data_IF_956109766319
#
_entry.id   IF_956109766319
#
_cell.length_a   1.000
_cell.length_b   1.000
_cell.length_c   1.000
_cell.angle_alpha   90.00
_cell.angle_beta   90.00
_cell.angle_gamma   90.00
#
_symmetry.space_group_name_H-M   'P 1'
#
loop_
_entity.id
_entity.type
_entity.pdbx_description
1 polymer ?
#
# COMPACT_ATOMS: atom_id res chain seq x y z
N UNK A 1 28.04 8.91 -8.47
CA UNK A 1 26.67 8.45 -8.35
C UNK A 1 26.79 6.98 -7.21
N UNK A 2 26.10 6.99 -5.99
CA UNK A 2 26.06 6.45 -5.40
C UNK A 2 24.85 5.11 -5.54
N UNK A 3 24.77 3.80 -6.40
CA UNK A 3 23.92 3.17 -6.56
C UNK A 3 23.41 2.51 -5.18
N UNK A 4 22.30 2.87 -4.46
CA UNK A 4 21.91 2.30 -3.49
C UNK A 4 20.52 1.61 -3.36
N UNK A 5 20.31 1.18 -4.71
CA UNK A 5 18.85 -0.28 -5.01
C UNK A 5 18.66 -1.19 -3.98
N UNK A 6 20.07 -2.09 -4.23
CA UNK A 6 20.00 -3.28 -3.85
C UNK A 6 20.02 -3.21 -2.29
N UNK A 7 21.06 -2.12 -1.32
CA UNK A 7 21.18 -2.08 -0.08
C UNK A 7 19.18 -1.45 0.16
N UNK A 8 18.43 -1.19 -0.47
CA UNK A 8 17.07 0.04 -0.34
C UNK A 8 16.48 -1.64 -0.13
N UNK A 9 16.67 -2.50 -1.45
CA UNK A 9 15.51 -3.89 -1.74
C UNK A 9 16.05 -4.87 -0.23
N UNK A 10 17.60 -4.87 0.13
CA UNK A 10 17.51 -5.58 1.11
C UNK A 10 17.03 -5.35 2.79
N UNK A 11 17.00 -4.25 3.14
CA UNK A 11 16.07 -3.09 4.27
C UNK A 11 14.48 -3.41 3.87
N UNK A 12 14.31 -3.17 2.66
CA UNK A 12 12.78 -3.60 2.43
C UNK A 12 12.05 -5.24 2.88
N UNK A 13 13.41 -5.80 2.33
CA UNK A 13 13.02 -7.03 2.30
C UNK A 13 13.52 -7.96 4.05
N UNK A 14 14.11 -7.51 4.62
CA UNK A 14 14.53 -7.33 5.94
C UNK A 14 12.95 -7.55 7.12
N UNK A 15 13.43 -8.46 7.73
CA UNK A 15 12.09 -8.51 8.43
C UNK A 15 10.51 -9.19 7.73
N UNK A 16 10.64 -9.10 6.46
CA UNK A 16 9.67 -10.07 5.89
C UNK A 16 9.18 -11.31 6.35
N UNK A 17 7.82 -11.87 6.57
CA UNK A 17 7.19 -12.73 7.04
C UNK A 17 6.72 -13.70 5.94
N UNK A 18 6.52 -14.57 4.74
CA UNK A 18 6.20 -14.60 3.92
C UNK A 18 6.37 -16.01 4.20
N UNK A 19 5.28 -16.66 4.94
CA UNK A 19 5.18 -18.34 5.24
C UNK A 19 4.18 -18.82 3.80
N UNK A 20 3.46 -18.08 3.03
CA UNK A 20 2.71 -18.57 2.15
C UNK A 20 2.86 -17.88 0.90
N UNK A 21 3.18 -18.76 -0.31
CA UNK A 21 3.96 -18.18 -1.32
C UNK A 21 2.26 -17.74 -2.41
N UNK A 22 2.17 -16.58 -2.44
CA UNK A 22 1.26 -15.48 -3.06
C UNK A 22 1.52 -15.28 -4.56
N UNK A 23 0.27 -15.25 -5.40
CA UNK A 23 0.39 -14.90 -7.28
C UNK A 23 0.22 -13.57 -6.95
N UNK A 24 0.84 -12.68 -7.26
CA UNK A 24 0.45 -11.31 -7.13
C UNK A 24 1.30 -10.96 -8.71
N UNK A 25 -0.03 -9.53 -9.06
CA UNK A 25 -0.06 -8.81 -10.43
C UNK A 25 0.60 -7.33 -9.81
N UNK A 26 1.62 -6.61 -10.31
CA UNK A 26 2.22 -5.81 -9.80
C UNK A 26 1.81 -4.56 -10.98
N UNK A 27 1.16 -3.83 -10.83
CA UNK A 27 1.13 -2.18 -11.56
C UNK A 27 2.20 -1.46 -11.53
N UNK A 28 3.03 -1.20 -11.99
CA UNK A 28 3.81 0.26 -11.69
C UNK A 28 3.58 1.33 -12.34
N UNK A 29 2.40 1.79 -13.71
CA UNK A 29 1.63 2.65 -13.82
C UNK A 29 3.01 3.39 -15.41
N UNK A 30 3.79 2.93 -15.39
CA UNK A 30 5.50 3.81 -16.01
C UNK A 30 6.23 4.15 -14.78
N UNK A 31 5.64 4.57 -13.72
CA UNK A 31 6.25 5.31 -12.50
C UNK A 31 7.47 4.81 -12.02
N UNK A 32 8.19 5.47 -10.94
CA UNK A 32 9.40 5.58 -11.06
C UNK A 32 10.01 4.14 -9.70
N UNK A 33 8.13 3.62 -9.25
CA UNK A 33 8.28 1.84 -8.57
C UNK A 33 9.22 0.73 -9.62
N UNK A 34 8.66 1.21 -10.75
CA UNK A 34 9.15 -0.32 -11.45
C UNK A 34 10.40 -0.77 -11.30
N UNK A 35 11.54 -0.38 -11.62
CA UNK A 35 12.54 -1.07 -11.75
C UNK A 35 12.65 -1.66 -10.08
N UNK A 36 12.51 -0.99 -9.83
CA UNK A 36 12.70 -1.81 -8.02
C UNK A 36 11.74 -2.79 -7.25
N UNK A 37 10.54 -2.81 -8.00
CA UNK A 37 9.33 -3.49 -8.05
C UNK A 37 10.29 -5.23 -9.14
N UNK A 38 10.25 -4.48 -9.71
CA UNK A 38 10.64 -5.75 -10.88
C UNK A 38 11.70 -6.65 -10.21
N UNK A 39 12.73 -5.97 -9.55
CA UNK A 39 13.82 -6.35 -8.61
C UNK A 39 13.25 -7.12 -6.98
N UNK A 40 12.27 -6.51 -6.39
CA UNK A 40 11.47 -6.94 -5.29
C UNK A 40 10.79 -8.37 -5.61
N UNK A 41 9.91 -8.21 -6.79
CA UNK A 41 9.22 -9.92 -7.43
C UNK A 41 10.08 -10.98 -7.22
N UNK A 42 11.40 -10.35 -7.72
CA UNK A 42 12.11 -11.77 -8.14
C UNK A 42 12.77 -12.11 -6.77
N UNK A 43 12.66 -11.46 -5.73
CA UNK A 43 13.45 -11.92 -4.53
C UNK A 43 12.43 -12.32 -3.16
N UNK A 44 10.95 -12.09 -3.90
CA UNK A 44 9.72 -12.70 -3.52
C UNK A 44 9.00 -14.57 -3.68
N UNK A 45 8.54 -15.30 -2.74
CA UNK A 45 8.12 -16.73 -3.11
C UNK A 45 6.64 -16.38 -3.83
N UNK A 46 6.58 -16.91 -4.76
CA UNK A 46 4.96 -17.33 -5.18
C UNK A 46 5.33 -17.05 -6.53
N UNK A 47 4.48 -16.84 -7.46
CA UNK A 47 4.20 -16.47 -8.76
C UNK A 47 3.73 -14.73 -9.07
N UNK A 48 4.82 -14.01 -9.46
CA UNK A 48 4.50 -12.68 -9.87
C UNK A 48 4.68 -12.20 -11.20
N UNK A 49 3.64 -10.82 -11.71
CA UNK A 49 3.73 -10.51 -12.56
C UNK A 49 3.91 -9.06 -12.87
N UNK A 50 4.95 -8.21 -12.99
CA UNK A 50 4.92 -6.57 -13.22
C UNK A 50 4.51 -6.24 -14.33
N UNK A 51 3.80 -5.29 -14.17
CA UNK A 51 2.99 -4.63 -15.24
C UNK A 51 3.88 -3.19 -15.40
N UNK A 52 4.22 -2.65 -16.43
CA UNK A 52 4.72 -0.86 -16.96
C UNK A 52 5.63 -0.97 -15.99
N UNK A 53 6.79 -1.79 -16.00
CA UNK A 53 7.92 -1.67 -15.41
C UNK A 53 8.64 -0.26 -15.93
N UNK A 54 9.11 -0.16 -16.62
CA UNK A 54 10.03 0.84 -17.57
C UNK A 54 9.44 1.94 -17.20
N UNK A 55 10.43 3.15 -16.78
CA UNK A 55 10.06 4.35 -16.22
C UNK A 55 9.78 5.29 -17.59
N UNK A 56 8.44 5.68 -17.92
CA UNK A 56 8.23 6.89 -19.18
C UNK A 56 7.60 8.02 -18.52
N UNK A 57 7.87 8.90 -18.38
CA UNK A 57 7.38 10.38 -18.18
C UNK A 57 6.15 10.55 -18.61
N UNK A 58 5.67 10.02 -19.87
CA UNK A 58 4.25 10.27 -20.53
C UNK A 58 3.47 9.03 -20.24
N UNK A 59 4.01 8.42 -19.39
CA UNK A 59 2.66 7.71 -18.75
C UNK A 59 2.22 6.51 -19.99
N UNK A 60 2.62 5.96 -21.21
CA UNK A 60 1.68 5.63 -22.32
C UNK A 60 0.64 4.62 -21.87
N UNK A 61 0.50 3.62 -21.06
CA UNK A 61 -0.92 2.65 -20.67
C UNK A 61 -1.81 3.32 -20.03
N UNK A 62 -1.39 4.29 -19.11
CA UNK A 62 -2.55 4.96 -17.85
C UNK A 62 -2.22 5.55 -17.26
N UNK A 63 -2.76 6.64 -16.39
CA UNK A 63 -2.23 7.72 -15.78
C UNK A 63 -2.26 6.76 -14.30
N UNK A 64 -1.19 7.37 -13.79
CA UNK A 64 -0.20 6.40 -12.90
C UNK A 64 -0.98 6.97 -11.14
N UNK A 65 -2.23 6.37 -11.24
CA UNK A 65 -3.19 6.96 -10.15
C UNK A 65 -4.09 5.95 -9.42
N UNK A 66 -3.83 5.52 -8.51
CA UNK A 66 -4.52 4.14 -8.32
C UNK A 66 -5.87 4.60 -7.43
N UNK A 67 -6.33 5.91 -7.37
CA UNK A 67 -7.53 6.36 -6.44
C UNK A 67 -8.04 6.43 -8.01
N UNK A 68 -8.29 6.10 -9.04
CA UNK A 68 -8.93 6.01 -10.32
C UNK A 68 -9.57 5.03 -10.63
N UNK A 69 -10.58 4.08 -10.72
CA UNK A 69 -11.04 2.96 -10.54
C UNK A 69 -10.32 2.46 -12.41
N UNK A 70 -11.00 3.44 -13.14
CA UNK A 70 -10.57 3.52 -14.67
C UNK A 70 -8.89 3.20 -14.54
N UNK A 71 -8.21 3.69 -14.37
CA UNK A 71 -6.51 3.18 -13.96
C UNK A 71 -6.05 2.17 -13.80
N UNK A 72 -7.03 1.17 -12.80
CA UNK A 72 -6.86 -0.23 -12.54
C UNK A 72 -7.32 -1.23 -13.03
N UNK A 73 -7.73 -0.65 -14.36
CA UNK A 73 -8.85 -1.94 -15.48
C UNK A 73 -7.97 -2.88 -15.88
N UNK A 74 -6.93 -2.97 -16.44
CA UNK A 74 -5.74 -3.75 -17.07
C UNK A 74 -5.03 -4.43 -15.19
N UNK A 75 -5.41 -3.75 -14.34
CA UNK A 75 -4.95 -4.51 -13.32
C UNK A 75 -5.73 -5.36 -12.74
N UNK A 76 -7.19 -5.59 -12.47
CA UNK A 76 -8.35 -5.74 -12.70
C UNK A 76 -8.30 -7.24 -13.49
N UNK A 77 -8.22 -6.53 -14.53
CA UNK A 77 -8.46 -8.03 -15.94
C UNK A 77 -7.09 -9.11 -15.83
N UNK A 78 -6.26 -8.71 -15.08
CA UNK A 78 -4.74 -9.66 -14.97
C UNK A 78 -4.85 -10.36 -13.70
N UNK A 79 -5.50 -10.26 -12.90
CA UNK A 79 -5.69 -10.48 -11.51
C UNK A 79 -6.63 -11.81 -11.91
N UNK A 80 -7.83 -11.41 -12.62
CA UNK A 80 -8.72 -12.06 -13.08
C UNK A 80 -7.99 -13.03 -13.57
N UNK A 81 -7.96 -12.93 -14.78
CA UNK A 81 -7.16 -13.92 -16.17
C UNK A 81 -6.03 -14.70 -15.32
N UNK A 82 -5.41 -14.10 -14.01
CA UNK A 82 -4.51 -15.48 -13.71
C UNK A 82 -4.89 -16.34 -12.71
N UNK A 83 -6.10 -15.97 -12.22
CA UNK A 83 -6.48 -16.38 -10.77
C UNK A 83 -5.36 -16.05 -9.44
N UNK A 84 -4.76 -14.84 -9.84
CA UNK A 84 -3.87 -14.14 -8.79
C UNK A 84 -4.49 -13.65 -7.55
N UNK A 85 -3.79 -14.06 -6.05
CA UNK A 85 -4.45 -13.66 -4.48
C UNK A 85 -4.83 -11.94 -4.85
N UNK A 86 -4.07 -11.39 -5.61
CA UNK A 86 -3.97 -9.96 -5.36
C UNK A 86 -3.09 -9.01 -6.61
N UNK A 87 -4.03 -8.12 -6.69
CA UNK A 87 -3.38 -7.13 -7.34
C UNK A 87 -2.12 -5.72 -7.04
N UNK A 88 -1.59 -5.23 -6.81
CA UNK A 88 -0.93 -4.30 -5.98
C UNK A 88 -0.68 -2.78 -7.65
N UNK A 89 -0.99 -1.73 -7.29
CA UNK A 89 -1.19 -0.51 -7.81
C UNK A 89 -0.29 0.26 -7.29
N UNK A 90 0.74 0.79 -8.11
CA UNK A 90 1.44 2.22 -7.52
C UNK A 90 1.49 3.55 -8.38
N UNK A 91 1.37 4.44 -7.89
CA UNK A 91 1.51 5.79 -8.31
C UNK A 91 2.92 6.21 -8.93
N UNK A 92 2.80 7.45 -9.69
CA UNK A 92 4.11 8.04 -10.37
C UNK A 92 5.38 8.23 -9.67
N UNK A 93 5.13 8.53 -8.85
CA UNK A 93 6.42 8.78 -7.54
C UNK A 93 6.59 7.67 -6.27
N UNK A 94 5.88 6.74 -6.16
CA UNK A 94 5.68 5.12 -6.03
C UNK A 94 5.10 5.76 -4.34
N UNK A 95 4.77 6.39 -3.98
CA UNK A 95 4.30 6.67 -2.35
C UNK A 95 2.48 6.76 -2.00
N UNK A 96 1.67 5.81 -2.91
CA UNK A 96 0.49 5.61 -2.95
C UNK A 96 0.20 4.22 -3.55
N UNK A 97 -0.25 3.77 -2.44
CA UNK A 97 -0.97 1.89 -3.42
C UNK A 97 -2.13 2.18 -3.34
N UNK A 98 -2.86 1.07 -4.30
CA UNK A 98 -3.99 0.73 -4.24
C UNK A 98 -3.76 -1.04 -4.69
N UNK A 99 -4.78 -1.42 -4.17
CA UNK A 99 -5.09 -3.00 -3.79
C UNK A 99 -5.79 -3.46 -4.61
N UNK A 100 -5.76 -4.63 -5.09
CA UNK A 100 -6.86 -5.46 -5.69
C UNK A 100 -6.85 -6.77 -5.41
N UNK A 101 -8.16 -7.34 -4.50
CA UNK A 101 -8.41 -8.97 -4.21
C UNK A 101 -8.76 -9.75 -5.13
N UNK A 102 -8.60 -10.59 -5.16
CA UNK A 102 -8.75 -11.66 -5.85
C UNK A 102 -10.00 -11.91 -6.77
N UNK A 103 -10.58 -11.47 -6.29
CA UNK A 103 -12.31 -11.29 -7.39
C UNK A 103 -12.15 -10.06 -8.02
N UNK A 104 -11.14 -9.23 -8.30
CA UNK A 104 -10.66 -7.97 -8.93
C UNK A 104 -11.90 -6.77 -8.09
N UNK A 105 -12.15 -6.87 -6.96
CA UNK A 105 -12.90 -5.47 -6.27
C UNK A 105 -11.67 -4.40 -5.84
N UNK A 106 -11.74 -3.42 -6.24
CA UNK A 106 -10.65 -2.30 -5.53
C UNK A 106 -10.76 -2.58 -3.93
N UNK A 107 -9.90 -2.89 -3.05
CA UNK A 107 -10.12 -2.23 -1.52
C UNK A 107 -9.39 -0.57 -1.98
N UNK A 108 -10.08 0.37 -1.33
CA UNK A 108 -9.97 1.50 -1.08
C UNK A 108 -9.07 1.64 -0.04
N UNK A 109 -8.92 3.20 0.40
CA UNK A 109 -7.72 3.10 0.81
C UNK A 109 -7.63 3.23 2.16
N UNK A 110 -9.05 3.54 3.22
CA UNK A 110 -9.62 3.07 4.05
C UNK A 110 -9.64 1.73 4.65
N UNK A 111 -10.49 0.82 3.25
CA UNK A 111 -10.46 -0.29 3.65
C UNK A 111 -8.83 -1.46 4.13
N UNK A 112 -7.97 -0.95 3.44
CA UNK A 112 -6.59 -1.04 3.39
C UNK A 112 -6.14 -0.88 5.05
N UNK A 113 -6.22 0.50 5.33
CA UNK A 113 -6.02 0.63 6.16
C UNK A 113 -6.27 -0.05 7.60
N UNK A 114 -8.01 -0.25 7.78
CA UNK A 114 -8.75 -1.56 8.28
C UNK A 114 -7.82 -2.45 8.38
N UNK A 115 -7.38 -3.09 7.43
CA UNK A 115 -6.81 -4.81 7.16
C UNK A 115 -5.75 -4.44 7.84
N UNK A 116 -4.80 -3.48 7.83
CA UNK A 116 -3.61 -3.00 8.23
C UNK A 116 -3.57 -2.87 9.89
N UNK A 117 -4.70 -2.05 10.41
CA UNK A 117 -4.93 -1.35 11.81
C UNK A 117 -5.11 -3.26 12.16
N UNK A 118 -5.69 -4.24 11.56
CA UNK A 118 -5.95 -5.42 12.67
C UNK A 118 -4.71 -6.06 13.16
N UNK A 119 -3.55 -6.12 12.35
CA UNK A 119 -2.57 -6.99 12.39
C UNK A 119 -1.86 -6.06 13.65
N UNK A 120 -1.78 -4.24 13.26
CA UNK A 120 -0.85 -3.67 14.19
C UNK A 120 -1.60 -3.48 15.71
N UNK A 121 -2.71 -3.81 16.02
CA UNK A 121 -3.38 -3.75 17.13
C UNK A 121 -3.50 -5.31 17.93
N UNK A 122 -3.54 -5.95 16.96
CA UNK A 122 -2.64 -7.63 17.51
C UNK A 122 -1.21 -7.54 18.45
N UNK A 123 -0.35 -6.74 17.85
CA UNK A 123 0.77 -6.44 18.48
C UNK A 123 1.17 -5.53 19.30
N UNK A 124 0.40 -4.01 19.24
CA UNK A 124 -0.19 -2.81 20.18
C UNK A 124 -1.40 -2.98 20.67
N UNK A 125 -1.99 -3.27 21.33
CA UNK A 125 -3.23 -3.41 21.76
C UNK A 125 -3.72 -2.23 22.70
N UNK A 126 -5.01 -1.41 22.14
CA UNK A 126 -5.07 0.07 22.70
C UNK A 126 -4.29 1.23 21.76
N UNK A 127 -3.36 0.90 21.05
CA UNK A 127 -2.83 2.01 20.31
C UNK A 127 -3.70 2.71 19.24
N UNK A 128 -3.15 3.99 19.29
CA UNK A 128 -4.09 5.39 18.22
C UNK A 128 -3.75 4.78 17.08
N UNK A 129 -4.76 4.50 16.22
CA UNK A 129 -4.23 4.25 14.76
C UNK A 129 -5.59 5.48 14.37
N UNK A 130 -4.84 6.55 12.94
CA UNK A 130 -5.14 7.77 12.39
C UNK A 130 -5.86 7.32 10.91
N UNK A 131 -7.16 8.02 10.58
CA UNK A 131 -7.60 8.17 9.25
C UNK A 131 -7.63 9.30 8.93
N UNK A 132 -7.64 9.62 7.55
CA UNK A 132 -7.58 10.96 7.23
C UNK A 132 -9.64 11.33 7.38
N UNK A 133 -9.61 13.03 6.60
CA UNK A 133 -11.35 12.96 7.10
C UNK A 133 -12.06 12.72 6.16
N UNK A 134 -11.70 12.11 5.19
CA UNK A 134 -12.48 11.61 3.86
C UNK A 134 -12.52 9.54 4.02
N UNK A 135 -11.96 9.46 5.14
CA UNK A 135 -12.19 7.40 5.21
C UNK A 135 -13.64 7.66 5.89
N UNK A 136 -13.91 6.62 5.92
CA UNK A 136 -15.72 6.23 6.18
C UNK A 136 -15.42 5.50 7.11
N UNK A 137 -16.78 5.95 7.79
CA UNK A 137 -16.80 5.47 9.16
C UNK A 137 -16.55 4.32 9.77
N UNK A 138 -16.98 3.58 8.39
CA UNK A 138 -16.57 1.95 9.20
C UNK A 138 -15.24 1.78 9.23
N UNK A 139 -13.92 2.49 8.98
CA UNK A 139 -12.56 2.10 8.89
C UNK A 139 -12.48 2.40 10.74
N UNK A 140 -13.40 4.00 11.43
CA UNK A 140 -13.34 4.10 13.00
C UNK A 140 -14.00 3.22 13.74
N UNK A 141 -15.21 2.82 13.40
CA UNK A 141 -15.61 1.35 14.07
C UNK A 141 -15.32 -0.27 14.19
N UNK A 142 -14.07 -0.57 12.80
CA UNK A 142 -13.74 -1.27 13.06
C UNK A 142 -12.48 -0.93 13.84
N UNK A 143 -11.62 0.34 13.79
CA UNK A 143 -10.34 0.38 15.05
C UNK A 143 -10.93 0.35 16.44
N UNK A 144 -12.22 0.92 16.61
CA UNK A 144 -12.78 0.48 17.92
C UNK A 144 -13.16 -1.00 17.99
N UNK A 145 -14.09 -1.75 17.56
CA UNK A 145 -14.00 -2.91 17.46
C UNK A 145 -13.00 -3.54 17.46
N UNK A 146 -11.64 -3.53 17.15
CA UNK A 146 -10.51 -4.03 17.72
C UNK A 146 -9.68 -3.39 18.87
N UNK A 147 -10.32 -2.73 19.53
CA UNK A 147 -9.66 -2.41 20.74
C UNK A 147 -8.85 -1.78 20.79
N UNK A 148 -8.48 -0.32 19.43
CA UNK A 148 -7.90 0.53 19.16
C UNK A 148 -8.36 2.12 19.60
N UNK A 149 -7.71 2.87 19.86
CA UNK A 149 -8.28 4.62 19.12
C UNK A 149 -8.06 5.05 18.16
N UNK A 150 -9.57 5.01 17.79
CA UNK A 150 -9.82 5.42 16.23
C UNK A 150 -9.37 6.81 16.21
N UNK A 151 -8.76 7.65 15.24
CA UNK A 151 -8.47 8.85 15.34
C UNK A 151 -8.80 9.64 14.47
N UNK A 152 -9.90 10.14 13.81
CA UNK A 152 -9.75 11.25 12.52
C UNK A 152 -8.69 12.70 12.73
N UNK A 153 -7.93 12.82 11.43
CA UNK A 153 -7.45 13.59 11.48
C UNK A 153 -7.39 14.58 9.73
N UNK A 154 -6.68 16.00 9.62
CA UNK A 154 -6.59 16.44 8.30
C UNK A 154 -5.81 15.45 7.14
N UNK A 155 -6.29 15.28 6.25
CA UNK A 155 -5.74 14.95 5.05
C UNK A 155 -4.38 15.88 4.67
N UNK A 156 -3.43 15.18 4.40
CA UNK A 156 -2.07 15.67 3.97
C UNK A 156 -0.85 15.05 5.01
N UNK A 157 0.03 14.26 4.50
CA UNK A 157 1.20 13.44 4.71
C UNK A 157 1.99 14.14 6.30
N UNK A 158 2.21 15.18 5.82
CA UNK A 158 2.91 15.91 6.79
C UNK A 158 2.11 16.33 8.28
N UNK A 159 0.79 16.44 7.96
CA UNK A 159 0.29 16.96 9.41
C UNK A 159 -0.45 15.74 9.87
N UNK A 160 -0.21 14.35 8.95
CA UNK A 160 -0.63 13.31 9.44
C UNK A 160 0.75 12.32 10.41
N UNK A 161 1.75 12.80 9.51
CA UNK A 161 2.97 12.03 10.30
C UNK A 161 3.57 13.08 11.93
N UNK A 162 2.82 14.13 11.85
CA UNK A 162 2.92 15.22 13.03
C UNK A 162 1.99 15.00 13.82
N UNK A 163 0.81 14.23 13.66
CA UNK A 163 0.22 14.08 14.53
C UNK A 163 0.30 12.46 15.14
N UNK A 164 0.80 12.27 14.09
CA UNK A 164 1.54 10.60 14.45
C UNK A 164 2.54 10.43 16.02
N UNK A 165 3.29 11.67 15.46
CA UNK A 165 5.06 11.84 16.55
C UNK A 165 3.85 12.30 17.94
N UNK A 166 2.89 13.00 17.51
CA UNK A 166 2.03 13.87 18.69
C UNK A 166 1.35 12.61 19.69
N UNK A 167 0.82 12.23 18.99
CA UNK A 167 0.11 10.81 19.74
C UNK A 167 0.26 9.65 20.12
N UNK A 168 1.96 9.13 19.33
CA UNK A 168 2.32 7.76 19.24
C UNK A 168 1.75 6.86 18.53
N UNK A 169 1.13 7.04 17.78
CA UNK A 169 0.56 5.93 16.58
C UNK A 169 0.99 5.55 15.90
N UNK A 170 1.06 4.24 15.86
CA UNK A 170 2.17 3.62 15.13
C UNK A 170 1.93 3.34 13.63
N UNK A 171 0.34 3.34 13.52
CA UNK A 171 -0.30 3.52 11.79
C UNK A 171 -1.23 4.81 11.43
N UNK A 172 -1.23 5.17 10.18
CA UNK A 172 -1.83 5.62 9.97
C UNK A 172 -2.16 5.92 8.61
N UNK A 173 -3.55 6.40 7.84
CA UNK A 173 -3.35 6.15 6.12
C UNK A 173 -4.29 7.32 5.95
N UNK A 174 -4.24 7.40 4.42
CA UNK A 174 -5.17 8.49 3.68
C UNK A 174 -5.94 7.69 2.82
N UNK A 175 -7.39 8.09 2.30
CA UNK A 175 -7.85 7.55 0.87
C UNK A 175 -6.71 7.70 -0.14
N UNK A 176 -6.40 8.32 -0.24
CA UNK A 176 -5.20 8.65 -1.90
C UNK A 176 -4.75 7.04 -1.49
N UNK A 177 -4.43 6.71 -0.63
CA UNK A 177 -3.40 5.28 -0.92
C UNK A 177 -2.09 5.54 0.29
N UNK A 178 -1.97 6.65 0.91
CA UNK A 178 -0.59 6.90 1.87
C UNK A 178 -0.74 5.86 2.57
N UNK A 179 -0.05 4.85 3.27
CA UNK A 179 -0.11 4.36 4.45
C UNK A 179 1.22 4.71 4.91
N UNK A 180 1.35 5.15 6.44
CA UNK A 180 2.33 5.40 7.55
C UNK A 180 2.39 4.80 8.54
N UNK A 181 3.94 3.86 8.51
CA UNK A 181 4.00 3.16 9.10
C UNK A 181 5.28 4.05 10.46
N UNK A 182 5.15 3.82 12.06
CA UNK A 182 6.34 4.60 12.69
C UNK A 182 7.68 3.65 12.81
N UNK A 183 7.29 2.32 12.98
CA UNK A 183 7.80 1.45 13.46
C UNK A 183 9.76 1.07 12.37
N UNK A 184 9.71 1.59 11.12
CA UNK A 184 11.16 1.49 10.06
C UNK A 184 11.21 2.16 9.64
N UNK A 185 10.24 3.28 9.03
CA UNK A 185 10.26 4.59 7.97
C UNK A 185 9.15 5.60 8.96
N UNK A 186 9.83 7.31 9.46
CA UNK A 186 9.69 7.67 9.95
C UNK A 186 10.09 9.30 8.89
#
# INVERSE_FOLDING_TARGET
QLDIQDAYLHRVLEGLRLDTKLSIVWDCGNGVAGPVIDKLSKSLSGEHEVLFADVDGNFPNHHPDPTIEKNLETLITRVKKRNADLGIAFDGDGDRIGVIDNLGKILWGDQLLAILAEDVLLEQPGSTIIGDVKASQGLFDRIAALGGKPLMWKTGHSLIKNKMKEVNAPLAGEMSGHIFFSDRYF
#
